data_IF_898677416012
#
_entry.id   IF_898677416012
#
_cell.length_a   1.000
_cell.length_b   1.000
_cell.length_c   1.000
_cell.angle_alpha   90.00
_cell.angle_beta   90.00
_cell.angle_gamma   90.00
#
_symmetry.space_group_name_H-M   'P 1'
#
loop_
_entity.id
_entity.type
_entity.pdbx_description
1 polymer ?
#
# COMPACT_ATOMS: atom_id res chain seq x y z
N UNK A 1 -2.26 9.16 -16.01
CA UNK A 1 -1.22 9.04 -14.94
C UNK A 1 -2.59 8.40 -13.81
N UNK A 2 -2.27 7.00 -13.24
CA UNK A 2 -3.24 6.46 -12.46
C UNK A 2 -3.38 7.37 -11.17
N UNK A 3 -4.16 7.68 -10.46
CA UNK A 3 -5.02 8.29 -9.62
C UNK A 3 -3.97 7.38 -8.38
N UNK A 4 -2.91 7.54 -8.00
CA UNK A 4 -2.20 6.87 -6.58
C UNK A 4 -3.16 6.95 -5.16
N UNK A 5 -4.48 7.54 -5.35
CA UNK A 5 -5.00 7.31 -4.51
C UNK A 5 -5.84 5.95 -3.84
N UNK A 6 -6.03 6.15 -2.33
CA UNK A 6 -6.90 4.96 -1.52
C UNK A 6 -8.41 5.27 -2.29
N UNK A 7 -8.94 4.34 -2.69
CA UNK A 7 -10.26 4.34 -3.21
C UNK A 7 -11.09 3.46 -2.46
N UNK A 8 -10.53 2.81 -1.58
CA UNK A 8 -11.36 1.65 -0.47
C UNK A 8 -10.33 1.55 0.33
N UNK A 9 -10.46 1.72 1.85
CA UNK A 9 -9.83 0.63 2.93
C UNK A 9 -10.50 0.06 4.02
N UNK A 10 -10.30 -0.54 4.86
CA UNK A 10 -11.05 -1.12 5.99
C UNK A 10 -10.40 -0.74 6.95
N UNK A 11 -10.53 -0.86 8.46
CA UNK A 11 -10.43 -0.34 10.14
C UNK A 11 -8.41 -1.06 10.23
N UNK A 12 -8.87 -2.17 9.26
CA UNK A 12 -8.08 -3.20 9.94
C UNK A 12 -6.30 -2.69 9.28
N UNK A 13 -6.13 -2.50 7.93
CA UNK A 13 -5.41 -1.43 7.01
C UNK A 13 -4.66 -0.21 7.74
N UNK A 14 -6.03 0.40 7.81
CA UNK A 14 -6.08 1.77 8.50
C UNK A 14 -5.07 2.06 9.80
N UNK A 15 -5.36 0.83 10.45
CA UNK A 15 -4.61 0.85 11.72
C UNK A 15 -3.37 0.69 11.71
N UNK A 16 -2.54 -0.03 10.28
CA UNK A 16 -1.69 -0.42 10.23
C UNK A 16 -0.39 1.08 9.80
N UNK A 17 -1.39 2.43 9.59
CA UNK A 17 -1.02 3.77 9.73
C UNK A 17 -1.05 4.57 10.35
N UNK A 18 -2.06 4.20 11.32
CA UNK A 18 -2.16 4.92 12.84
C UNK A 18 -3.06 6.04 11.94
N UNK A 19 -3.92 5.80 11.08
CA UNK A 19 -5.14 6.75 10.45
C UNK A 19 -6.41 5.69 10.32
N UNK A 20 -7.19 6.87 10.13
CA UNK A 20 -8.85 6.28 10.15
C UNK A 20 -9.03 6.11 9.17
N UNK A 21 -9.79 4.89 8.59
CA UNK A 21 -10.27 4.87 6.65
C UNK A 21 -10.23 6.69 6.07
N UNK A 22 -11.24 7.33 6.61
CA UNK A 22 -11.87 8.60 6.08
C UNK A 22 -10.69 9.40 6.08
N UNK A 23 -9.15 9.51 7.01
CA UNK A 23 -8.12 10.64 6.45
C UNK A 23 -7.56 9.75 5.25
N UNK A 24 -7.37 8.03 5.46
CA UNK A 24 -7.02 7.71 4.52
C UNK A 24 -7.10 8.05 2.70
N UNK A 25 -8.75 8.01 2.92
CA UNK A 25 -9.32 8.06 1.52
C UNK A 25 -9.28 9.56 1.23
N UNK A 26 -8.82 10.59 1.72
CA UNK A 26 -8.99 12.02 1.37
C UNK A 26 -6.97 12.48 1.06
N UNK A 27 -6.40 11.56 1.09
CA UNK A 27 -5.02 11.74 1.10
C UNK A 27 -4.65 11.80 -0.72
N UNK A 28 -3.86 12.56 -1.02
CA UNK A 28 -4.12 12.85 -2.60
C UNK A 28 -2.98 11.75 -3.39
N UNK A 29 -1.94 10.78 -2.07
CA UNK A 29 -1.37 9.79 -2.85
C UNK A 29 -0.74 8.73 -1.77
N UNK A 30 -1.59 7.55 -1.79
CA UNK A 30 -0.82 6.66 -1.03
C UNK A 30 0.69 6.82 -0.53
N UNK A 31 1.50 7.06 -1.75
CA UNK A 31 3.04 7.17 -1.59
C UNK A 31 3.57 8.04 -0.67
N UNK A 32 2.70 8.92 -0.11
CA UNK A 32 3.22 9.44 1.14
C UNK A 32 3.23 8.91 2.34
N UNK A 33 2.40 7.41 2.48
CA UNK A 33 2.71 6.75 3.38
C UNK A 33 3.67 5.49 3.67
N UNK A 34 4.46 5.69 2.41
CA UNK A 34 5.53 5.16 2.28
C UNK A 34 7.39 5.36 3.04
N UNK A 35 7.96 4.30 3.01
CA UNK A 35 8.87 4.93 3.47
C UNK A 35 9.96 5.35 2.54
N UNK A 36 10.79 6.15 2.89
CA UNK A 36 11.40 7.29 1.43
C UNK A 36 12.45 6.45 0.46
N UNK A 37 13.58 5.77 1.33
CA UNK A 37 13.86 4.56 0.83
C UNK A 37 13.01 3.66 0.14
N UNK A 38 11.72 2.91 -0.06
CA UNK A 38 11.11 2.17 -0.29
C UNK A 38 10.55 2.59 -1.46
N UNK A 39 10.16 4.21 -1.81
CA UNK A 39 9.19 4.59 -2.65
C UNK A 39 9.35 4.05 -3.98
N UNK A 40 10.88 4.13 -4.58
CA UNK A 40 10.92 3.55 -5.49
C UNK A 40 10.55 2.26 -6.48
N UNK A 41 11.01 1.65 -5.23
CA UNK A 41 10.76 -0.10 -5.18
C UNK A 41 9.57 -0.51 -5.30
N UNK A 42 8.51 0.65 -4.39
CA UNK A 42 6.63 0.15 -4.25
C UNK A 42 6.11 0.82 -6.07
N UNK A 43 6.56 1.86 -6.35
CA UNK A 43 6.28 2.59 -7.60
C UNK A 43 6.49 1.75 -8.64
N UNK A 44 7.66 0.73 -8.87
CA UNK A 44 8.51 0.24 -9.80
C UNK A 44 7.19 -1.64 -9.62
N UNK A 45 6.91 -1.96 -8.57
CA UNK A 45 6.28 -2.92 -8.24
C UNK A 45 4.67 -3.01 -8.51
N UNK A 46 3.80 -1.57 -8.36
CA UNK A 46 2.67 -1.02 -8.61
C UNK A 46 2.76 -0.84 -9.89
N UNK A 47 3.71 -0.39 -10.94
CA UNK A 47 3.44 -0.51 -12.32
C UNK A 47 3.64 -1.79 -13.28
N UNK A 48 4.58 -3.04 -12.80
CA UNK A 48 4.32 -4.37 -12.53
C UNK A 48 3.09 -5.21 -12.64
N UNK A 49 2.49 -4.29 -11.59
CA UNK A 49 1.18 -4.88 -11.29
C UNK A 49 0.02 -4.96 -12.15
N UNK A 50 -0.01 -3.19 -12.04
CA UNK A 50 -0.99 -3.29 -13.51
C UNK A 50 -0.08 -3.45 -14.61
N UNK A 51 1.05 -4.30 -15.21
CA UNK A 51 1.07 -4.00 -16.57
C UNK A 51 0.43 -5.91 -16.50
N UNK A 52 0.79 -6.38 -15.61
CA UNK A 52 0.35 -7.83 -15.59
C UNK A 52 -0.77 -8.03 -14.09
N UNK A 53 -2.06 -8.37 -14.48
CA UNK A 53 -2.90 -8.84 -14.22
C UNK A 53 -3.64 -9.67 -13.66
N UNK A 54 -2.56 -10.72 -14.27
CA UNK A 54 -2.81 -12.37 -13.48
C UNK A 54 -1.97 -12.44 -12.51
N UNK A 55 -0.66 -11.54 -12.37
CA UNK A 55 0.42 -11.81 -11.42
C UNK A 55 0.24 -10.89 -10.10
N UNK A 56 0.13 -11.99 -9.04
CA UNK A 56 0.46 -11.32 -7.52
C UNK A 56 1.44 -10.85 -7.87
N UNK A 57 1.77 -9.37 -7.13
CA UNK A 57 3.07 -8.84 -6.94
C UNK A 57 3.18 -9.42 -4.88
N UNK A 58 4.80 -9.33 -4.72
CA UNK A 58 4.63 -9.23 -3.53
C UNK A 58 5.40 -8.41 -3.11
N UNK A 59 5.23 -7.92 -1.92
CA UNK A 59 6.59 -6.53 -1.70
C UNK A 59 6.58 -6.69 -0.08
N UNK A 60 7.89 -6.45 0.52
CA UNK A 60 7.89 -6.31 1.85
C UNK A 60 9.04 -4.88 1.42
N UNK A 61 7.85 -4.08 2.19
CA UNK A 61 8.47 -2.00 2.62
C UNK A 61 8.06 -1.11 4.23
N UNK A 62 8.59 -0.61 4.04
CA UNK A 62 8.06 0.49 5.15
C UNK A 62 7.04 1.21 4.99
N UNK A 63 6.35 1.48 5.89
CA UNK A 63 5.31 2.79 5.92
C UNK A 63 5.44 3.66 6.97
N UNK A 64 5.21 4.56 6.71
CA UNK A 64 5.09 5.66 7.82
C UNK A 64 4.20 5.66 8.52
N UNK A 65 3.78 5.74 10.13
CA UNK A 65 2.54 5.32 10.81
C UNK A 65 2.83 7.06 11.13
N UNK A 66 1.27 6.98 11.63
CA UNK A 66 1.13 8.74 11.57
C UNK A 66 2.20 9.31 13.66
N UNK A 67 2.69 8.16 13.85
CA UNK A 67 3.46 8.61 15.04
C UNK A 67 4.67 9.13 14.95
N UNK A 68 5.35 9.00 13.11
CA UNK A 68 6.56 9.10 12.52
C UNK A 68 7.32 8.10 12.65
N UNK A 69 6.64 7.03 13.27
CA UNK A 69 7.55 5.46 13.04
C UNK A 69 7.47 4.72 12.08
N UNK A 70 8.34 4.30 11.33
CA UNK A 70 8.63 3.27 10.05
C UNK A 70 8.05 1.91 10.82
N UNK A 71 6.97 1.30 10.52
CA UNK A 71 6.63 -0.12 10.30
C UNK A 71 6.73 -1.00 9.12
N UNK A 72 7.69 -2.16 9.23
CA UNK A 72 7.84 -2.66 8.10
C UNK A 72 6.18 -4.08 7.71
N UNK A 73 6.34 -3.94 6.87
CA UNK A 73 4.72 -4.53 6.00
C UNK A 73 5.32 -5.60 5.06
N UNK A 74 4.43 -6.51 4.94
CA UNK A 74 4.33 -7.33 3.92
C UNK A 74 3.18 -7.44 2.62
N UNK A 75 3.43 -6.84 1.75
CA UNK A 75 2.20 -6.81 0.60
C UNK A 75 2.18 -7.94 -0.29
N UNK A 76 0.73 -7.99 -0.13
CA UNK A 76 0.26 -8.63 -1.78
C UNK A 76 -0.28 -8.22 -2.56
N UNK A 77 -0.13 -7.71 -3.83
CA UNK A 77 -0.67 -7.17 -4.26
C UNK A 77 -1.54 -7.59 -6.12
N UNK A 78 -3.14 -7.51 -6.16
CA UNK A 78 -3.32 -7.90 -7.35
C UNK A 78 -3.91 -6.69 -8.60
N UNK A 79 -3.35 -6.47 -9.43
CA UNK A 79 -4.57 -5.94 -10.22
C UNK A 79 -5.67 -6.38 -10.71
N UNK A 80 -6.56 -5.18 -10.77
CA UNK A 80 -8.51 -5.89 -11.20
C UNK A 80 -8.59 -4.56 -11.82
N UNK A 81 -10.02 -4.58 -12.15
CA UNK A 81 -10.86 -3.72 -12.98
C UNK A 81 -11.98 -3.38 -11.59
N UNK A 82 -11.65 -2.13 -10.95
CA UNK A 82 -12.99 -2.08 -10.00
C UNK A 82 -14.17 -0.68 -10.47
N UNK A 83 -14.97 -0.83 -10.51
CA UNK A 83 -15.52 0.73 -11.01
C UNK A 83 -15.61 0.83 -12.41
N UNK A 84 -15.03 0.21 -13.15
CA UNK A 84 -14.80 0.14 -14.41
C UNK A 84 -12.77 1.38 -14.80
N UNK A 85 -12.27 1.20 -13.35
CA UNK A 85 -11.40 1.83 -13.31
C UNK A 85 -9.54 0.64 -12.73
N UNK A 86 -8.99 0.62 -13.91
CA UNK A 86 -7.90 -0.09 -13.02
C UNK A 86 -7.70 0.36 -11.89
N UNK A 87 -7.25 -0.75 -10.84
CA UNK A 87 -7.22 -0.64 -9.97
C UNK A 87 -6.67 -1.50 -8.42
N UNK A 88 -5.78 -1.60 -7.97
CA UNK A 88 -4.59 -2.67 -7.16
C UNK A 88 -5.36 -2.84 -5.86
N UNK A 89 -5.43 -4.38 -5.51
CA UNK A 89 -6.22 -4.87 -4.13
C UNK A 89 -5.19 -4.87 -3.46
N UNK A 90 -5.10 -4.26 -2.37
CA UNK A 90 -3.66 -4.83 -1.73
C UNK A 90 -3.86 -5.24 -0.43
N UNK A 91 -3.47 -6.76 0.07
CA UNK A 91 -3.63 -7.27 1.47
C UNK A 91 -2.04 -6.77 2.24
N UNK A 92 -2.29 -6.00 3.25
CA UNK A 92 -0.86 -5.85 4.05
C UNK A 92 -1.15 -6.70 5.33
N UNK A 93 -0.05 -6.98 5.92
CA UNK A 93 0.98 -7.40 6.95
C UNK A 93 1.68 -6.68 8.15
N UNK A 94 1.99 -6.74 9.02
CA UNK A 94 3.00 -6.39 10.15
C UNK A 94 4.03 -7.65 9.89
N UNK A 95 4.99 -7.02 9.35
CA UNK A 95 6.25 -7.64 9.84
C UNK A 95 6.87 -7.42 11.31
N UNK A 96 6.67 -8.30 12.06
CA UNK A 96 7.47 -8.55 12.94
C UNK A 96 8.69 -8.73 13.15
N UNK A 97 9.64 -8.23 13.51
CA UNK A 97 10.62 -8.51 13.63
C UNK A 97 11.05 -9.82 14.86
N UNK A 98 11.61 -10.86 14.47
CA UNK A 98 11.72 -12.16 15.30
C UNK A 98 12.50 -11.50 16.38
N UNK A 99 11.57 -11.77 17.87
CA UNK A 99 12.52 -11.47 18.53
C UNK A 99 13.59 -12.59 18.64
N UNK A 100 15.09 -11.84 18.83
CA UNK A 100 15.97 -12.70 19.05
C UNK A 100 16.37 -13.60 20.16
#
# INVERSE_FOLDING_TARGET
MQHKKIVQINSRAASLFGQTPDELLHLPSITSLIAYEDLDRVRSGLRQCYANPHQRLTLNFGITHKSGQVVAIAAQAIAFEFHQKPAALLLLSRINEASV
#
